data_IF_160983798940
#
_entry.id   IF_160983798940
#
_cell.length_a   1.000
_cell.length_b   1.000
_cell.length_c   1.000
_cell.angle_alpha   90.00
_cell.angle_beta   90.00
_cell.angle_gamma   90.00
#
_symmetry.space_group_name_H-M   'P 1'
#
loop_
_entity.id
_entity.type
_entity.pdbx_description
1 polymer ?
#
# COMPACT_ATOMS: atom_id res chain seq x y z
N UNK A 1 -27.45 -35.38 -23.51
CA UNK A 1 -28.28 -33.75 -23.58
C UNK A 1 -26.58 -33.21 -23.78
N UNK A 2 -26.07 -32.61 -24.31
CA UNK A 2 -24.64 -32.20 -24.75
C UNK A 2 -24.79 -30.76 -24.47
N UNK A 3 -23.64 -30.37 -22.52
CA UNK A 3 -23.82 -28.91 -22.32
C UNK A 3 -22.72 -28.27 -23.10
N UNK A 4 -23.08 -27.40 -24.13
CA UNK A 4 -22.10 -26.41 -24.51
C UNK A 4 -21.61 -25.63 -22.98
N UNK A 5 -19.78 -26.14 -22.86
CA UNK A 5 -18.86 -25.39 -22.39
C UNK A 5 -19.14 -24.01 -22.83
N UNK A 6 -19.40 -23.08 -21.94
CA UNK A 6 -19.04 -21.27 -22.06
C UNK A 6 -17.61 -21.71 -22.27
N UNK A 7 -16.55 -20.48 -22.60
CA UNK A 7 -15.62 -20.63 -21.83
C UNK A 7 -15.09 -19.97 -20.99
N UNK A 8 -14.32 -20.44 -20.29
CA UNK A 8 -14.35 -20.49 -18.88
C UNK A 8 -14.42 -19.06 -18.08
N UNK A 9 -13.77 -17.83 -19.18
CA UNK A 9 -14.15 -16.48 -19.17
C UNK A 9 -14.44 -15.49 -20.23
N UNK A 10 -14.45 -14.64 -20.28
CA UNK A 10 -14.91 -13.68 -21.20
C UNK A 10 -14.07 -12.89 -20.95
N UNK A 11 -13.23 -12.81 -22.37
CA UNK A 11 -12.05 -11.36 -22.78
C UNK A 11 -12.86 -10.04 -23.22
N UNK A 12 -12.62 -9.01 -21.69
CA UNK A 12 -12.74 -7.97 -21.83
C UNK A 12 -12.90 -7.09 -23.82
N UNK A 13 -14.20 -6.45 -23.99
CA UNK A 13 -13.87 -6.06 -25.01
C UNK A 13 -12.53 -5.26 -25.80
N UNK A 14 -11.59 -4.79 -26.74
CA UNK A 14 -10.16 -4.54 -26.88
C UNK A 14 -10.31 -3.19 -26.40
N UNK A 15 -12.01 -2.13 -26.94
CA UNK A 15 -11.62 -0.85 -26.56
C UNK A 15 -11.91 -0.54 -25.12
N UNK A 16 -11.08 -1.12 -24.44
CA UNK A 16 -11.18 -0.19 -22.71
C UNK A 16 -9.86 -0.07 -23.00
N UNK A 17 -8.71 -0.39 -23.61
CA UNK A 17 -7.53 -0.15 -23.56
C UNK A 17 -7.26 0.74 -24.05
N UNK A 18 -6.93 1.71 -23.56
CA UNK A 18 -6.92 3.45 -24.28
C UNK A 18 -5.30 3.76 -24.02
N UNK A 19 -4.20 4.41 -24.76
CA UNK A 19 -3.23 4.59 -24.25
C UNK A 19 -3.37 5.86 -23.69
N UNK A 20 -4.27 6.78 -23.77
CA UNK A 20 -4.52 8.15 -22.89
C UNK A 20 -4.93 7.70 -21.49
N UNK A 21 -5.11 6.79 -21.29
CA UNK A 21 -5.38 5.77 -19.67
C UNK A 21 -4.27 5.90 -18.98
N UNK A 22 -3.01 5.64 -19.39
CA UNK A 22 -1.96 5.90 -19.20
C UNK A 22 -0.79 6.51 -19.38
N UNK A 23 -0.43 7.40 -18.50
CA UNK A 23 0.66 8.23 -18.15
C UNK A 23 1.98 8.04 -19.46
N UNK A 24 2.60 6.87 -18.91
CA UNK A 24 4.12 6.45 -19.33
C UNK A 24 3.83 6.07 -20.79
N UNK A 25 2.68 5.85 -20.87
CA UNK A 25 2.50 5.49 -22.66
C UNK A 25 2.44 6.28 -23.17
N UNK A 26 1.52 7.70 -22.73
CA UNK A 26 1.39 8.92 -23.74
C UNK A 26 2.82 9.99 -23.83
N UNK A 27 3.68 9.75 -22.86
CA UNK A 27 5.28 10.52 -22.67
C UNK A 27 6.00 9.24 -23.75
N UNK A 28 6.04 7.95 -24.05
CA UNK A 28 6.26 7.51 -24.94
C UNK A 28 6.12 7.52 -26.32
N UNK A 29 4.67 8.02 -26.48
CA UNK A 29 4.38 8.43 -27.90
C UNK A 29 4.63 9.83 -28.15
N UNK A 30 4.57 11.04 -26.84
CA UNK A 30 5.14 12.18 -27.20
C UNK A 30 6.78 12.00 -27.50
N UNK A 31 7.14 11.38 -27.12
CA UNK A 31 8.73 11.50 -27.28
C UNK A 31 9.32 10.83 -28.91
N UNK A 32 8.47 9.82 -29.42
CA UNK A 32 8.63 9.13 -30.88
C UNK A 32 8.08 10.02 -31.61
N UNK A 33 6.91 10.66 -31.32
CA UNK A 33 6.32 11.91 -32.29
C UNK A 33 7.35 13.24 -32.22
N UNK A 34 8.32 13.26 -31.39
CA UNK A 34 9.58 14.41 -31.81
C UNK A 34 10.42 14.22 -32.65
N UNK A 35 10.30 12.64 -33.11
CA UNK A 35 11.20 12.08 -33.71
C UNK A 35 10.50 11.61 -34.83
N UNK A 36 9.31 11.67 -35.45
CA UNK A 36 8.69 11.80 -36.27
C UNK A 36 8.27 10.16 -36.36
N UNK A 37 8.25 9.56 -35.23
CA UNK A 37 7.83 7.81 -35.04
C UNK A 37 6.52 7.73 -34.13
N UNK A 38 6.04 7.18 -34.73
CA UNK A 38 4.67 6.42 -33.87
C UNK A 38 4.77 4.73 -33.89
N UNK A 39 5.21 4.28 -32.54
CA UNK A 39 4.82 2.72 -32.26
C UNK A 39 3.05 2.39 -32.22
N UNK A 40 2.77 1.79 -33.47
CA UNK A 40 1.58 1.04 -33.29
C UNK A 40 1.16 -0.30 -32.28
N UNK A 41 2.43 -0.59 -31.35
CA UNK A 41 1.78 -1.28 -30.40
C UNK A 41 1.69 -0.61 -28.68
N UNK A 42 1.69 0.45 -28.85
CA UNK A 42 0.90 1.14 -27.63
C UNK A 42 0.01 0.78 -26.84
N UNK A 43 -1.22 0.48 -27.94
CA UNK A 43 -2.31 0.20 -27.20
C UNK A 43 -2.34 -1.06 -26.97
N UNK A 44 -1.44 -2.17 -27.32
CA UNK A 44 -1.13 -3.52 -27.05
C UNK A 44 -0.51 -3.31 -25.21
N UNK A 45 0.25 -2.56 -25.22
CA UNK A 45 0.72 -2.76 -23.93
C UNK A 45 -0.23 -1.64 -22.61
N UNK A 46 -1.14 -1.07 -23.28
CA UNK A 46 -2.23 0.21 -22.24
C UNK A 46 -2.56 -1.15 -21.03
N UNK A 47 -3.29 -2.31 -21.13
CA UNK A 47 -3.32 -3.32 -20.29
C UNK A 47 -2.79 -3.47 -19.56
N UNK A 48 -1.49 -3.33 -19.31
CA UNK A 48 -0.08 -3.68 -18.40
C UNK A 48 -0.40 -2.35 -17.59
N UNK A 49 -0.52 -1.27 -17.50
CA UNK A 49 0.05 -0.24 -16.94
C UNK A 49 -1.29 0.50 -16.66
N UNK A 50 -2.39 -0.30 -16.56
CA UNK A 50 -3.67 0.34 -16.61
C UNK A 50 -3.90 0.59 -14.77
N UNK A 51 -3.90 1.72 -14.52
CA UNK A 51 -4.26 1.83 -13.14
C UNK A 51 -5.34 1.39 -12.32
N UNK A 52 -6.35 1.43 -12.92
CA UNK A 52 -7.88 0.47 -12.99
C UNK A 52 -7.76 -0.91 -12.35
N UNK A 53 -6.67 -1.42 -13.15
CA UNK A 53 -6.75 -2.81 -12.46
C UNK A 53 -5.70 -3.19 -11.64
N UNK A 54 -3.89 -2.05 -11.33
CA UNK A 54 -2.98 -2.69 -10.97
C UNK A 54 -2.86 -1.68 -9.64
N UNK A 55 -4.33 -0.19 -9.34
CA UNK A 55 -3.82 0.67 -8.58
C UNK A 55 -2.91 1.48 -8.93
N UNK A 56 -2.24 2.38 -7.98
CA UNK A 56 -1.46 3.25 -8.13
C UNK A 56 -0.01 2.84 -6.95
N UNK A 57 1.25 3.23 -7.76
CA UNK A 57 2.29 2.57 -6.43
C UNK A 57 2.19 3.53 -5.40
N UNK A 58 1.47 4.52 -4.88
CA UNK A 58 1.27 5.03 -3.31
C UNK A 58 0.20 4.12 -2.85
N UNK A 59 -0.46 3.39 -3.46
CA UNK A 59 -1.45 2.88 -3.04
C UNK A 59 -1.16 1.77 -2.24
N UNK A 60 -0.75 1.34 -3.06
CA UNK A 60 0.60 -0.40 -3.16
C UNK A 60 1.31 -0.44 -2.06
N UNK A 61 2.26 0.74 -1.45
CA UNK A 61 2.68 1.03 -0.36
C UNK A 61 2.44 1.39 0.55
N UNK A 62 0.92 2.36 0.66
CA UNK A 62 0.13 2.36 2.09
C UNK A 62 -0.18 0.90 2.15
N UNK A 63 -0.65 -0.15 1.67
CA UNK A 63 -1.67 -0.90 1.54
C UNK A 63 -0.33 -2.07 2.06
N UNK A 64 0.90 -1.97 1.35
CA UNK A 64 2.06 -2.87 2.36
C UNK A 64 2.48 -2.24 3.78
N UNK A 65 2.45 -0.85 3.62
CA UNK A 65 2.93 -0.65 5.07
C UNK A 65 1.62 -0.60 6.35
N UNK A 66 0.40 -0.33 6.07
CA UNK A 66 -0.54 -0.58 6.44
C UNK A 66 -1.80 -1.67 6.69
N UNK A 67 -0.84 -2.64 6.10
CA UNK A 67 -1.98 -4.28 6.17
C UNK A 67 -1.90 -4.21 7.73
N UNK A 68 -3.07 -4.87 8.26
CA UNK A 68 -2.87 -4.81 9.38
C UNK A 68 -2.93 -4.37 10.68
N UNK A 69 -2.30 -2.96 10.59
CA UNK A 69 -2.52 -2.30 11.71
C UNK A 69 -3.99 -1.67 12.29
N UNK A 70 -4.75 -2.03 11.80
CA UNK A 70 -6.27 -1.40 12.39
C UNK A 70 -6.54 -3.02 13.18
N UNK A 71 -6.12 -4.24 12.66
CA UNK A 71 -6.31 -5.19 13.49
C UNK A 71 -5.39 -5.78 14.98
N UNK A 72 -4.38 -4.90 14.36
CA UNK A 72 -3.24 -4.97 15.30
C UNK A 72 -3.18 -4.03 16.49
N UNK A 73 -3.90 -2.72 16.34
CA UNK A 73 -4.59 -1.80 16.95
C UNK A 73 -5.81 -2.30 17.95
N UNK A 74 -6.41 -2.65 17.32
CA UNK A 74 -7.36 -3.32 18.63
C UNK A 74 -7.07 -3.85 19.07
N UNK A 75 -5.99 -5.12 19.05
CA UNK A 75 -5.67 -6.55 19.87
C UNK A 75 -4.82 -5.78 20.89
N UNK A 76 -4.00 -4.54 20.71
CA UNK A 76 -3.09 -3.78 21.49
C UNK A 76 -4.03 -2.87 22.20
N UNK A 77 -5.37 -2.28 22.23
CA UNK A 77 -6.65 -1.89 23.08
C UNK A 77 -7.07 -3.21 23.73
N UNK A 78 -7.41 -4.20 23.22
CA UNK A 78 -7.72 -5.34 24.22
C UNK A 78 -6.82 -5.57 25.40
N UNK A 79 -5.71 -5.60 25.06
CA UNK A 79 -4.70 -6.30 25.65
C UNK A 79 -4.44 -5.21 27.13
N UNK A 80 -4.08 -3.99 26.84
CA UNK A 80 -4.53 -2.78 27.85
C UNK A 80 -5.70 -3.25 28.27
N UNK A 81 -6.58 -3.24 28.17
CA UNK A 81 -7.77 -3.10 28.49
C UNK A 81 -8.02 -4.83 29.83
N UNK A 82 -7.22 -5.73 29.48
CA UNK A 82 -7.38 -6.91 30.46
C UNK A 82 -6.44 -6.30 31.31
N UNK A 83 -4.83 -5.87 30.98
CA UNK A 83 -4.10 -5.63 31.74
C UNK A 83 -4.88 -4.24 32.96
N UNK A 84 -5.32 -3.55 32.77
CA UNK A 84 -5.94 -2.85 33.35
C UNK A 84 -6.85 -3.20 34.55
N UNK A 85 -7.58 -3.93 34.03
CA UNK A 85 -9.19 -5.03 34.47
C UNK A 85 -8.20 -5.75 35.54
N UNK A 86 -7.61 -6.61 35.21
CA UNK A 86 -6.46 -7.76 35.96
C UNK A 86 -5.61 -7.03 37.26
N UNK A 87 -5.24 -5.25 36.97
CA UNK A 87 -4.28 -4.64 37.77
C UNK A 87 -2.77 -5.26 37.73
N UNK A 88 -2.82 -5.91 36.64
CA UNK A 88 -1.11 -6.07 35.84
C UNK A 88 0.30 -5.11 36.30
N UNK A 89 -0.54 -4.11 35.75
CA UNK A 89 0.24 -3.08 35.63
C UNK A 89 0.20 -1.89 36.88
N UNK A 90 -0.05 -2.23 38.02
CA UNK A 90 0.06 -1.66 38.84
C UNK A 90 1.26 -1.81 40.28
N UNK A 91 2.11 -2.70 39.82
CA UNK A 91 3.12 -2.90 40.33
C UNK A 91 4.75 -3.30 39.38
N UNK A 92 4.78 -2.66 38.12
CA UNK A 92 5.59 -2.52 37.38
C UNK A 92 6.10 -0.86 37.38
N UNK A 93 6.36 -0.54 38.33
CA UNK A 93 6.73 1.14 38.80
C UNK A 93 8.13 0.90 40.07
N UNK A 94 9.67 0.68 39.50
CA UNK A 94 10.57 0.74 40.10
C UNK A 94 11.87 0.93 39.02
N UNK A 95 11.30 1.22 37.85
CA UNK A 95 13.05 1.57 37.55
C UNK A 95 13.19 3.18 38.03
N UNK A 96 14.10 3.03 39.06
CA UNK A 96 14.65 4.03 39.79
C UNK A 96 16.04 4.70 39.04
N UNK A 97 15.80 5.35 38.24
CA UNK A 97 16.61 6.58 37.84
C UNK A 97 17.08 7.08 38.68
N UNK A 98 18.74 7.10 39.34
CA UNK A 98 19.31 7.63 40.11
C UNK A 98 20.70 7.94 39.71
N UNK A 99 20.25 9.07 38.94
CA UNK A 99 21.54 9.53 38.28
C UNK A 99 21.94 10.95 39.00
N UNK A 100 23.09 10.99 39.52
CA UNK A 100 23.15 12.29 40.47
C UNK A 100 24.29 13.41 39.70
N UNK A 101 24.21 14.52 40.17
CA UNK A 101 25.01 15.09 40.64
C UNK A 101 24.50 16.40 41.45
N UNK A 102 24.83 16.93 42.36
CA UNK A 102 25.14 18.03 43.02
C UNK A 102 25.93 18.37 44.25
N UNK A 103 26.45 19.51 43.67
CA UNK A 103 27.79 20.01 44.59
C UNK A 103 27.62 20.77 45.64
N UNK A 104 28.21 20.36 46.87
CA UNK A 104 28.06 21.05 47.80
C UNK A 104 29.94 21.45 47.98
N UNK A 105 30.12 22.23 47.31
CA UNK A 105 31.38 23.36 47.93
C UNK A 105 30.63 24.28 48.71
N UNK A 106 30.81 24.76 49.65
CA UNK A 106 30.81 26.53 50.16
C UNK A 106 30.74 26.34 51.73
N UNK A 107 31.90 26.79 52.37
CA UNK A 107 32.80 27.69 53.49
C UNK A 107 32.55 26.73 55.08
#
# INVERSE_FOLDING_TARGET
MGGHHGEPYTVPHPSIYKVENVPQLVEVKEALGRQGLSDPWLRNEAWRYEKKGFGTHRSRLNTFMFRGLGVGFCAFLATIAVEYALGIGKGQGDHGHGHGHDDKKSH
#
